data_IF_315727064897
#
_entry.id   IF_315727064897
#
_cell.length_a   1.000
_cell.length_b   1.000
_cell.length_c   1.000
_cell.angle_alpha   90.00
_cell.angle_beta   90.00
_cell.angle_gamma   90.00
#
_symmetry.space_group_name_H-M   'P 1'
#
loop_
_entity.id
_entity.type
_entity.pdbx_description
1 polymer ?
#
# COMPACT_ATOMS: atom_id res chain seq x y z
N UNK A 1 -18.99 1.02 5.47
CA UNK A 1 -17.85 1.13 6.35
C UNK A 1 -16.59 0.25 5.26
N UNK A 2 -15.11 0.85 5.58
CA UNK A 2 -14.26 0.01 4.73
C UNK A 2 -13.84 -1.40 5.12
N UNK A 3 -13.66 -2.10 3.52
CA UNK A 3 -14.07 -3.27 4.30
C UNK A 3 -12.16 -3.37 3.36
N UNK A 4 -11.42 -4.33 3.94
CA UNK A 4 -10.08 -5.26 3.55
C UNK A 4 -10.36 -6.34 3.27
N UNK A 5 -10.16 -7.33 1.33
CA UNK A 5 -10.19 -8.05 1.02
C UNK A 5 -8.68 -8.86 0.80
N UNK A 6 -8.34 -9.91 1.17
CA UNK A 6 -7.16 -10.71 0.21
C UNK A 6 -8.03 -11.05 -1.24
N UNK A 7 -6.72 -10.63 -2.01
CA UNK A 7 -6.72 -10.72 -3.55
C UNK A 7 -6.06 -12.07 -3.79
N UNK A 8 -5.40 -11.88 -4.68
CA UNK A 8 -4.30 -13.12 -5.50
C UNK A 8 -2.74 -12.67 -5.11
N UNK A 9 -1.44 -13.38 -5.53
CA UNK A 9 -0.70 -13.30 -4.96
C UNK A 9 0.00 -12.09 -5.23
N UNK A 10 1.27 -11.57 -4.92
CA UNK A 10 2.01 -10.41 -5.80
C UNK A 10 2.56 -10.81 -6.49
N UNK A 11 2.73 -10.33 -7.38
CA UNK A 11 3.30 -11.42 -9.48
C UNK A 11 4.82 -10.83 -9.28
N UNK A 12 5.76 -10.10 -8.45
CA UNK A 12 6.79 -9.72 -8.47
C UNK A 12 7.46 -9.66 -6.73
N UNK A 13 6.76 -10.52 -5.57
CA UNK A 13 7.30 -10.89 -4.49
C UNK A 13 8.58 -10.79 -4.19
N UNK A 14 8.93 -10.07 -3.35
CA UNK A 14 10.13 -10.08 -2.86
C UNK A 14 10.77 -11.16 -1.81
N UNK A 15 11.38 -12.44 -1.85
CA UNK A 15 10.94 -13.18 -0.92
C UNK A 15 11.63 -13.39 0.68
N UNK A 16 12.81 -12.55 0.76
CA UNK A 16 12.98 -12.73 1.60
C UNK A 16 13.70 -10.95 1.93
N UNK A 17 13.03 -10.83 2.79
CA UNK A 17 13.64 -9.62 3.20
C UNK A 17 14.35 -9.90 4.52
N UNK A 18 15.56 -8.67 4.71
CA UNK A 18 15.90 -9.26 5.72
C UNK A 18 15.18 -8.41 7.01
N UNK A 19 16.36 -8.27 8.25
CA UNK A 19 15.44 -7.80 9.19
C UNK A 19 15.53 -6.15 9.29
N UNK A 20 16.69 -5.26 8.34
CA UNK A 20 16.62 -3.87 8.31
C UNK A 20 15.47 -3.63 7.40
N UNK A 21 15.57 -4.39 6.20
CA UNK A 21 14.38 -4.56 5.14
C UNK A 21 12.98 -4.33 5.77
N UNK A 22 12.88 -5.32 6.20
CA UNK A 22 11.15 -5.59 7.01
C UNK A 22 11.14 -3.85 8.45
N UNK A 23 12.12 -3.80 9.02
CA UNK A 23 11.87 -2.70 10.28
C UNK A 23 11.98 -1.22 8.91
N UNK A 24 12.49 -0.81 8.29
CA UNK A 24 12.19 -0.17 6.65
C UNK A 24 11.12 -0.15 6.48
N UNK A 25 10.47 -1.07 5.94
CA UNK A 25 9.18 -1.37 5.11
C UNK A 25 7.79 -1.03 6.14
N UNK A 26 8.23 -1.13 7.59
CA UNK A 26 7.13 -1.00 8.68
C UNK A 26 6.93 0.51 8.72
N UNK A 27 8.14 1.20 8.67
CA UNK A 27 7.82 2.45 8.73
C UNK A 27 7.53 3.45 7.38
N UNK A 28 8.09 2.79 6.49
CA UNK A 28 7.45 3.48 4.92
C UNK A 28 5.97 3.42 5.13
N UNK A 29 5.72 2.29 5.42
CA UNK A 29 3.94 1.93 5.50
C UNK A 29 3.53 2.46 6.84
N UNK A 30 4.09 3.00 7.89
CA UNK A 30 3.80 3.71 8.87
C UNK A 30 3.41 5.46 8.48
N UNK A 31 4.45 5.74 7.25
CA UNK A 31 4.88 7.17 6.84
C UNK A 31 3.24 7.45 5.91
N UNK A 32 2.48 6.54 5.66
CA UNK A 32 1.53 7.43 4.61
C UNK A 32 0.60 8.34 5.44
N UNK A 33 0.75 9.13 4.41
CA UNK A 33 -0.23 10.08 4.61
C UNK A 33 -1.89 10.31 3.53
N UNK A 34 -3.21 10.48 3.77
CA UNK A 34 -4.05 10.31 2.94
C UNK A 34 -3.58 11.01 1.57
N UNK A 35 -3.55 12.07 1.83
CA UNK A 35 -2.96 12.96 0.26
C UNK A 35 -2.53 11.80 -0.86
N UNK A 36 -1.61 11.67 0.01
CA UNK A 36 -0.16 10.87 -1.03
C UNK A 36 -0.84 9.94 -1.63
N UNK A 37 -1.82 9.03 -1.39
CA UNK A 37 -2.34 7.94 -1.78
C UNK A 37 -2.70 8.47 -2.96
N UNK A 38 -3.52 9.42 -3.12
CA UNK A 38 -4.08 9.57 -4.39
C UNK A 38 -2.98 10.63 -5.40
N UNK A 39 -1.91 10.58 -5.13
CA UNK A 39 -1.07 11.01 -6.72
C UNK A 39 -0.99 10.36 -7.69
N UNK A 40 -0.57 11.20 -8.45
CA UNK A 40 0.51 10.36 -9.46
C UNK A 40 0.92 9.40 -9.62
N UNK A 41 1.57 8.25 -10.61
CA UNK A 41 2.59 7.16 -10.73
C UNK A 41 3.85 7.92 -9.33
N UNK A 42 4.21 7.35 -8.74
CA UNK A 42 5.30 7.49 -8.20
C UNK A 42 5.93 6.86 -6.60
N UNK A 43 7.10 7.84 -6.25
CA UNK A 43 7.61 7.42 -4.94
C UNK A 43 6.84 8.36 -3.97
N UNK A 44 6.19 7.68 -3.03
CA UNK A 44 5.31 8.60 -2.10
C UNK A 44 5.94 8.87 -0.53
N UNK A 45 6.62 7.63 -0.56
CA UNK A 45 7.72 7.38 0.91
C UNK A 45 9.02 6.85 0.45
N UNK A 46 9.81 7.42 0.73
CA UNK A 46 11.49 6.87 0.76
C UNK A 46 11.81 6.73 2.07
N UNK A 47 12.33 5.22 2.15
CA UNK A 47 12.47 4.99 4.01
C UNK A 47 13.59 3.90 3.65
N UNK A 48 15.11 4.32 4.02
CA UNK A 48 15.88 3.71 3.90
C UNK A 48 16.13 2.83 2.66
N UNK A 49 16.27 2.07 3.24
CA UNK A 49 16.41 0.24 1.95
C UNK A 49 14.98 0.42 1.11
N UNK A 50 13.86 0.70 0.94
CA UNK A 50 12.16 0.34 1.05
C UNK A 50 11.76 1.79 0.12
N UNK A 51 10.91 1.94 -0.84
CA UNK A 51 10.18 3.35 -1.05
C UNK A 51 8.33 2.50 -0.71
N UNK A 52 8.34 2.70 -1.43
CA UNK A 52 6.52 3.42 -0.98
C UNK A 52 5.61 4.10 -2.59
N UNK A 53 5.56 3.33 -2.90
CA UNK A 53 5.33 3.74 -4.58
C UNK A 53 3.37 3.70 -5.04
N UNK A 54 2.87 4.61 -5.64
CA UNK A 54 1.80 4.79 -6.13
C UNK A 54 2.19 4.13 -7.51
N UNK A 55 1.70 3.00 -8.29
CA UNK A 55 1.99 2.46 -9.27
C UNK A 55 1.34 2.85 -10.53
N UNK A 56 0.31 3.70 -10.17
CA UNK A 56 -0.80 4.09 -10.78
C UNK A 56 -1.85 3.71 -10.67
N UNK A 57 -2.92 3.58 -11.66
CA UNK A 57 -4.28 2.61 -11.73
C UNK A 57 -4.36 1.98 -11.91
N UNK A 58 -5.11 0.73 -11.41
CA UNK A 58 -5.87 -0.59 -12.30
C UNK A 58 -7.04 0.11 -13.16
N UNK A 59 -7.26 -0.94 -14.42
CA UNK A 59 -8.05 -0.81 -15.40
C UNK A 59 -9.59 -0.79 -14.47
N UNK A 60 -10.09 -1.03 -13.70
CA UNK A 60 -10.76 -0.65 -12.72
C UNK A 60 -11.01 0.56 -11.69
N UNK A 61 -9.97 1.59 -12.11
CA UNK A 61 -9.44 2.97 -11.68
C UNK A 61 -8.75 3.08 -10.34
N UNK A 62 -8.48 2.28 -9.67
CA UNK A 62 -7.90 1.92 -8.08
C UNK A 62 -6.34 1.62 -8.00
N UNK A 63 -6.36 2.74 -6.94
CA UNK A 63 -4.95 3.16 -6.80
C UNK A 63 -4.42 1.89 -6.48
N UNK A 64 -3.21 1.49 -7.16
CA UNK A 64 -2.04 0.29 -6.92
C UNK A 64 -0.92 1.21 -5.81
N UNK A 65 -0.95 0.73 -4.48
CA UNK A 65 0.26 1.05 -3.95
C UNK A 65 1.30 -0.12 -3.73
N UNK A 66 2.27 -0.31 -3.75
CA UNK A 66 3.60 -1.25 -3.56
C UNK A 66 4.65 -0.75 -2.68
N UNK A 67 5.04 -1.23 -1.52
CA UNK A 67 6.22 -1.31 -0.66
C UNK A 67 7.47 -2.01 -1.52
N UNK A 68 7.92 -1.24 -2.41
CA UNK A 68 9.38 -2.12 -3.27
C UNK A 68 10.67 -2.05 -1.97
N UNK A 69 11.51 -3.09 -2.34
CA UNK A 69 13.34 -2.54 -2.36
C UNK A 69 13.96 -1.89 -2.80
N UNK A 70 14.48 -1.23 -2.45
CA UNK A 70 15.82 0.12 -3.30
C UNK A 70 16.79 -0.99 -3.81
N UNK A 71 16.99 -0.35 -5.23
CA UNK A 71 18.16 -1.13 -5.90
C UNK A 71 17.91 -2.48 -6.36
N UNK A 72 17.27 -2.86 -6.00
CA UNK A 72 16.61 -4.29 -6.83
C UNK A 72 16.20 -4.49 -7.86
N UNK A 73 16.64 -5.09 -8.95
CA UNK A 73 16.61 -5.08 -10.26
C UNK A 73 14.95 -6.65 -10.32
N UNK A 74 13.96 -6.54 -10.67
CA UNK A 74 12.83 -7.80 -10.98
C UNK A 74 12.06 -7.67 -9.74
N UNK A 75 11.77 -8.98 -9.08
CA UNK A 75 11.38 -9.16 -7.84
C UNK A 75 11.63 -8.18 -6.73
N UNK A 76 10.59 -7.17 -6.62
CA UNK A 76 11.34 -6.36 -5.44
C UNK A 76 9.48 -5.88 -4.43
N UNK A 77 8.94 -6.70 -5.31
CA UNK A 77 7.64 -5.68 -3.78
C UNK A 77 7.59 -6.71 -2.99
N UNK A 78 7.44 -6.42 -1.76
CA UNK A 78 7.60 -6.93 -0.48
C UNK A 78 6.12 -6.89 0.20
N UNK A 79 5.02 -5.59 -0.42
CA UNK A 79 3.61 -5.36 -0.06
C UNK A 79 3.18 -4.73 -0.98
N UNK A 80 1.67 -5.23 -1.22
CA UNK A 80 1.12 -4.45 -2.27
C UNK A 80 -0.63 -4.25 -1.66
N UNK A 81 -1.10 -2.72 -2.25
CA UNK A 81 -2.49 -3.05 -1.68
C UNK A 81 -3.47 -2.25 -3.01
N UNK A 82 -4.58 -2.54 -3.19
CA UNK A 82 -5.54 -1.95 -4.57
C UNK A 82 -6.24 -1.10 -3.77
N UNK A 83 -6.57 0.41 -3.90
CA UNK A 83 -7.46 1.12 -3.02
C UNK A 83 -8.58 1.68 -4.06
N UNK A 84 -9.61 1.22 -3.87
CA UNK A 84 -10.65 1.42 -4.40
C UNK A 84 -10.89 3.40 -4.61
N UNK A 85 -11.66 4.05 -5.48
CA UNK A 85 -11.90 5.35 -5.58
C UNK A 85 -12.67 5.86 -4.77
N UNK A 86 -14.22 5.03 -3.72
CA UNK A 86 -14.86 5.15 -3.17
C UNK A 86 -14.26 5.58 -1.66
N UNK A 87 -13.02 5.14 -1.40
CA UNK A 87 -12.23 5.49 0.04
C UNK A 87 -11.68 6.82 -0.22
N UNK A 88 -11.73 7.34 -1.19
CA UNK A 88 -11.43 9.05 -1.18
C UNK A 88 -12.07 9.49 -0.86
N UNK A 89 -13.66 9.03 -0.54
CA UNK A 89 -14.85 10.17 -0.24
C UNK A 89 -14.40 10.34 1.20
N UNK A 90 -13.63 10.24 1.69
CA UNK A 90 -13.27 10.66 2.94
C UNK A 90 -13.28 11.93 3.28
N UNK A 91 -14.46 12.89 3.81
CA UNK A 91 -14.44 14.45 3.67
C UNK A 91 -13.74 15.13 4.79
N UNK A 92 -13.94 14.08 6.13
CA UNK A 92 -13.55 14.77 7.15
C UNK A 92 -12.54 13.98 8.03
N UNK A 93 -11.56 14.53 8.66
CA UNK A 93 -10.20 14.41 9.63
C UNK A 93 -10.14 12.70 10.06
N UNK A 94 -11.41 12.84 10.82
CA UNK A 94 -11.70 11.13 11.56
C UNK A 94 -11.65 10.11 10.00
N UNK A 95 -12.78 10.20 8.95
CA UNK A 95 -12.88 9.73 8.04
C UNK A 95 -11.73 8.99 7.57
N UNK A 96 -10.28 10.66 6.91
CA UNK A 96 -9.34 9.76 6.88
C UNK A 96 -8.29 9.28 7.59
N UNK A 97 -8.50 9.56 8.65
CA UNK A 97 -7.68 8.61 9.66
C UNK A 97 -7.93 7.27 9.49
N UNK A 98 -9.50 7.46 9.63
CA UNK A 98 -10.12 5.77 9.60
C UNK A 98 -9.51 4.90 7.98
N UNK A 99 -9.39 5.77 6.79
CA UNK A 99 -9.62 4.97 5.94
C UNK A 99 -7.34 4.87 5.37
N UNK A 100 -6.56 5.91 5.91
CA UNK A 100 -5.02 5.62 6.11
C UNK A 100 -4.65 4.00 6.59
N UNK A 101 -5.72 4.17 7.81
CA UNK A 101 -5.57 2.68 9.28
C UNK A 101 -5.98 1.54 8.38
N UNK A 102 -7.47 1.55 7.86
CA UNK A 102 -7.16 0.70 6.49
C UNK A 102 -5.97 -0.19 5.60
N UNK A 103 -5.88 1.38 5.40
CA UNK A 103 -4.59 0.97 4.08
C UNK A 103 -3.46 0.48 4.92
N UNK A 104 -3.13 0.96 5.69
CA UNK A 104 -1.99 0.45 6.56
C UNK A 104 -2.44 -0.90 6.72
N UNK A 105 -3.39 -1.37 7.43
CA UNK A 105 -3.75 -2.95 7.55
C UNK A 105 -3.44 -3.63 6.13
N UNK A 106 -3.78 -3.63 5.44
CA UNK A 106 -4.21 -4.42 4.12
C UNK A 106 -2.62 -4.11 3.70
N UNK A 107 -1.98 -2.94 3.88
CA UNK A 107 -0.08 -3.64 3.54
C UNK A 107 0.45 -4.22 4.46
N UNK A 108 0.20 -4.28 5.71
CA UNK A 108 0.63 -4.72 6.70
C UNK A 108 0.44 -6.42 6.52
N UNK A 109 -0.95 -6.65 5.82
CA UNK A 109 -1.14 -8.34 6.01
C UNK A 109 -0.76 -8.53 4.41
N UNK A 110 -0.66 -7.62 3.78
CA UNK A 110 0.23 -8.49 2.43
C UNK A 110 1.46 -8.26 2.78
N UNK A 111 2.19 -7.35 3.57
CA UNK A 111 3.71 -7.80 4.14
C UNK A 111 3.79 -9.05 4.45
N UNK A 112 2.76 -9.83 5.37
CA UNK A 112 3.24 -10.93 6.14
C UNK A 112 2.94 -12.08 5.37
N UNK A 113 1.71 -11.95 3.76
CA UNK A 113 1.43 -13.14 3.50
C UNK A 113 1.83 -13.46 2.05
N UNK A 114 2.05 -12.77 1.66
CA UNK A 114 2.85 -11.56 0.13
C UNK A 114 1.42 -11.83 -0.88
N UNK A 115 0.71 -11.47 -0.60
CA UNK A 115 -0.84 -11.38 -0.93
C UNK A 115 -1.78 -10.20 -1.17
N UNK A 116 -1.95 -9.57 -2.54
CA UNK A 116 -2.06 -8.39 -2.85
C UNK A 116 -3.75 -7.86 -1.63
N UNK A 117 -3.68 -6.96 -1.09
CA UNK A 117 -5.24 -6.53 -0.07
C UNK A 117 -6.03 -5.65 -1.21
N UNK A 118 -7.05 -5.84 -0.74
CA UNK A 118 -8.00 -4.48 -1.81
C UNK A 118 -8.96 -4.10 -0.80
N UNK A 119 -8.63 -2.67 -0.23
CA UNK A 119 -9.68 -1.93 0.40
C UNK A 119 -10.87 -1.05 -0.49
N UNK A 120 -12.14 -1.23 0.20
CA UNK A 120 -13.17 -1.12 -0.42
C UNK A 120 -14.25 -0.28 0.30
N UNK A 121 -15.36 0.08 0.04
CA UNK A 121 -16.53 0.87 0.63
C UNK A 121 -16.20 2.07 0.93
N UNK A 122 -17.27 2.56 1.73
CA UNK A 122 -17.44 4.33 1.84
C UNK A 122 -16.46 4.50 3.69
N UNK A 123 -15.78 5.46 3.78
CA UNK A 123 -15.25 5.85 5.37
C UNK A 123 -16.68 6.93 5.43
N UNK A 124 -17.02 6.02 6.44
CA UNK A 124 -18.35 6.67 7.27
C UNK A 124 -17.66 6.94 8.69
#
# INVERSE_FOLDING_TARGET
>A
MLQVERMGDVRNAYGNMNANQEHDARLAINAIDFADVWRGAGTIVNQGLVRLDVQGRTAAGEQNLQVQINGVNGNSTVAAALIAESVQNANIEAQRVYAVRKIKDALFSSMNDSHIYRVTGTPT
#
